data_IF_248332895932
#
_entry.id   IF_248332895932
#
_cell.length_a   1.000
_cell.length_b   1.000
_cell.length_c   1.000
_cell.angle_alpha   90.00
_cell.angle_beta   90.00
_cell.angle_gamma   90.00
#
_symmetry.space_group_name_H-M   'P 1'
#
loop_
_entity.id
_entity.type
_entity.pdbx_description
1 polymer ?
#
# COMPACT_ATOMS: atom_id res chain seq x y z
N UNK A 1 8.77 -19.76 35.79
CA UNK A 1 8.59 -20.53 34.66
C UNK A 1 7.52 -19.76 33.70
N UNK A 2 7.67 -18.97 32.69
CA UNK A 2 6.65 -18.60 31.88
C UNK A 2 6.96 -18.95 30.59
N UNK A 3 5.87 -19.92 30.44
CA UNK A 3 5.67 -20.78 29.19
C UNK A 3 4.95 -19.68 28.15
N UNK A 4 5.60 -19.06 27.09
CA UNK A 4 5.11 -18.53 25.82
C UNK A 4 4.58 -19.53 24.86
N UNK A 5 3.05 -19.13 24.56
CA UNK A 5 2.57 -19.69 23.24
C UNK A 5 3.34 -19.60 21.74
N UNK A 6 3.55 -19.95 21.67
CA UNK A 6 4.02 -20.33 19.41
C UNK A 6 3.04 -20.13 18.85
N UNK A 7 2.44 -19.17 18.39
CA UNK A 7 1.04 -19.17 17.73
C UNK A 7 2.03 -19.75 16.18
N UNK A 8 1.45 -20.75 15.95
CA UNK A 8 2.03 -22.01 15.05
C UNK A 8 0.64 -21.54 13.08
N UNK A 9 1.26 -20.75 12.21
CA UNK A 9 0.56 -20.08 11.01
C UNK A 9 0.30 -21.28 10.71
N UNK A 10 -0.47 -22.15 9.97
CA UNK A 10 -1.33 -23.31 9.41
C UNK A 10 -1.24 -22.74 7.91
N UNK A 11 -0.83 -23.12 6.87
CA UNK A 11 -0.55 -22.85 5.70
C UNK A 11 -1.75 -23.16 5.57
N UNK A 12 -2.82 -23.57 4.87
CA UNK A 12 -4.08 -24.48 4.41
C UNK A 12 -3.83 -24.42 3.12
N UNK A 13 -3.18 -25.19 2.14
CA UNK A 13 -2.98 -25.62 1.03
C UNK A 13 -4.71 -25.81 0.10
N UNK A 14 -4.68 -25.28 -0.23
CA UNK A 14 -6.28 -25.57 -1.15
C UNK A 14 -5.51 -26.40 -2.52
N UNK A 15 -5.74 -27.50 -2.60
CA UNK A 15 -5.29 -28.07 -4.13
C UNK A 15 -6.83 -27.79 -4.98
N UNK A 16 -6.59 -26.86 -6.06
CA UNK A 16 -7.69 -26.62 -7.09
C UNK A 16 -7.29 -27.90 -7.95
N UNK A 17 -8.31 -29.09 -8.23
CA UNK A 17 -8.78 -29.65 -9.77
C UNK A 17 -8.52 -29.11 -10.58
N UNK A 18 -8.06 -29.15 -11.77
CA UNK A 18 -7.93 -28.98 -12.99
C UNK A 18 -9.04 -29.61 -13.80
N UNK A 19 -9.97 -28.71 -13.74
CA UNK A 19 -11.26 -29.21 -15.49
C UNK A 19 -10.67 -28.91 -16.31
N UNK A 20 -9.94 -29.21 -17.29
CA UNK A 20 -10.30 -28.56 -18.44
C UNK A 20 -11.20 -27.92 -19.48
N UNK A 21 -11.59 -27.04 -19.94
CA UNK A 21 -12.19 -26.44 -20.44
C UNK A 21 -11.61 -26.28 -21.95
N UNK A 22 -12.01 -26.95 -23.18
CA UNK A 22 -12.12 -26.77 -24.28
C UNK A 22 -11.98 -25.37 -24.81
N UNK A 23 -10.81 -24.71 -25.63
CA UNK A 23 -10.70 -23.41 -26.54
C UNK A 23 -11.90 -22.74 -27.39
N UNK A 24 -12.79 -21.76 -26.93
CA UNK A 24 -12.96 -21.20 -28.21
C UNK A 24 -12.38 -19.90 -28.41
N UNK A 25 -12.33 -19.98 -29.78
CA UNK A 25 -11.81 -18.23 -30.47
C UNK A 25 -11.69 -17.19 -30.04
N UNK A 26 -11.11 -16.38 -29.42
CA UNK A 26 -11.33 -15.07 -29.15
C UNK A 26 -10.68 -13.78 -30.38
N UNK A 27 -11.02 -14.38 -31.59
CA UNK A 27 -10.93 -13.45 -32.75
C UNK A 27 -11.58 -12.12 -32.19
N UNK A 28 -10.59 -11.36 -31.58
CA UNK A 28 -11.27 -9.69 -30.98
C UNK A 28 -10.75 -9.28 -31.81
N UNK A 29 -11.78 -8.76 -33.27
CA UNK A 29 -11.56 -7.82 -34.21
C UNK A 29 -11.30 -6.46 -33.85
N UNK A 30 -10.09 -6.10 -34.31
CA UNK A 30 -9.38 -4.98 -34.03
C UNK A 30 -9.77 -4.09 -34.78
N UNK A 31 -10.98 -3.55 -34.33
CA UNK A 31 -11.69 -2.14 -35.21
C UNK A 31 -11.05 -0.87 -33.59
N UNK A 32 -9.93 -0.60 -34.17
CA UNK A 32 -9.78 0.72 -33.37
C UNK A 32 -9.20 2.03 -34.22
N UNK A 33 -10.18 2.50 -34.01
CA UNK A 33 -10.10 3.90 -34.06
C UNK A 33 -9.45 4.25 -32.80
N UNK A 34 -8.02 4.43 -32.70
CA UNK A 34 -7.34 4.83 -31.53
C UNK A 34 -7.76 6.00 -31.45
N UNK A 35 -8.39 6.69 -30.00
CA UNK A 35 -9.07 7.43 -29.33
C UNK A 35 -6.97 7.98 -29.17
N UNK A 36 -6.63 9.27 -29.62
CA UNK A 36 -5.28 9.49 -29.59
C UNK A 36 -5.44 10.18 -28.31
N UNK A 37 -5.27 9.49 -27.38
CA UNK A 37 -4.99 9.19 -25.89
C UNK A 37 -3.59 10.26 -25.19
N UNK A 38 -3.45 11.14 -25.18
CA UNK A 38 -2.05 12.29 -24.55
C UNK A 38 -2.11 10.96 -23.23
N UNK A 39 -0.65 10.61 -23.42
CA UNK A 39 -0.31 9.98 -21.86
C UNK A 39 -0.64 10.91 -20.72
N UNK A 40 -1.76 10.22 -20.28
CA UNK A 40 -1.96 11.07 -18.88
C UNK A 40 -1.02 10.75 -17.94
N UNK A 41 -0.42 11.94 -17.20
CA UNK A 41 0.29 11.74 -16.27
C UNK A 41 0.24 11.36 -15.06
N UNK A 42 -1.63 11.21 -14.67
CA UNK A 42 -1.85 10.25 -13.68
C UNK A 42 -2.39 9.26 -13.87
N UNK A 43 -2.68 8.11 -12.82
CA UNK A 43 -2.87 6.90 -13.40
C UNK A 43 -3.89 6.19 -12.85
N UNK A 44 -3.86 6.84 -11.57
CA UNK A 44 -5.06 6.76 -9.93
C UNK A 44 -4.94 7.93 -9.07
N UNK A 45 -6.29 7.97 -8.28
CA UNK A 45 -6.22 8.52 -7.19
C UNK A 45 -7.12 7.39 -6.05
N UNK A 46 -6.57 7.41 -5.14
CA UNK A 46 -6.42 6.47 -4.01
C UNK A 46 -7.00 6.69 -2.49
N UNK A 47 -8.10 7.00 -2.10
CA UNK A 47 -7.87 7.62 -0.58
C UNK A 47 -9.00 6.25 -0.13
N UNK A 48 -8.75 6.47 1.41
CA UNK A 48 -8.77 5.65 2.87
C UNK A 48 -9.10 6.02 3.82
N UNK A 49 -8.86 4.95 4.60
CA UNK A 49 -9.08 4.90 6.58
C UNK A 49 -8.28 4.23 6.67
N UNK A 50 -7.12 4.15 7.73
CA UNK A 50 -6.76 2.98 8.49
C UNK A 50 -6.24 3.48 9.72
N UNK A 51 -6.59 1.99 10.93
CA UNK A 51 -6.38 2.20 12.19
C UNK A 51 -4.70 2.23 12.42
N UNK A 52 -4.56 3.39 13.27
CA UNK A 52 -3.14 3.75 13.31
C UNK A 52 -2.93 3.10 14.30
N UNK A 53 -1.28 2.38 14.50
CA UNK A 53 -0.42 1.79 15.34
C UNK A 53 -1.37 1.12 16.16
N UNK A 54 -2.17 0.15 15.68
CA UNK A 54 -3.55 -0.65 16.36
C UNK A 54 -2.43 -1.58 17.45
N UNK A 55 -1.83 -2.02 17.68
CA UNK A 55 -1.03 -2.86 18.35
C UNK A 55 -0.06 -1.96 19.42
N UNK A 56 0.25 -0.84 18.79
CA UNK A 56 1.49 0.34 19.44
C UNK A 56 0.64 1.10 20.57
N UNK A 57 1.31 2.50 20.50
CA UNK A 57 0.95 3.28 21.65
C UNK A 57 0.26 4.21 21.11
N UNK A 58 0.10 4.44 20.08
CA UNK A 58 -0.56 5.35 19.24
C UNK A 58 -2.02 4.68 19.04
N UNK A 59 -2.20 3.33 18.98
CA UNK A 59 -3.41 2.75 18.92
C UNK A 59 -4.14 2.41 20.07
N UNK A 60 -3.93 3.15 21.51
CA UNK A 60 -4.44 2.38 22.67
C UNK A 60 -5.65 2.76 23.12
N UNK A 61 -6.43 4.38 22.76
CA UNK A 61 -7.91 4.43 22.69
C UNK A 61 -8.23 4.83 21.44
N UNK A 62 -7.75 3.94 20.28
CA UNK A 62 -8.40 3.99 19.46
C UNK A 62 -7.95 5.27 18.20
N UNK A 63 -6.97 4.97 17.39
CA UNK A 63 -6.50 6.18 15.93
C UNK A 63 -7.10 5.59 15.14
N UNK A 64 -7.29 6.62 14.34
CA UNK A 64 -7.86 6.63 12.76
C UNK A 64 -7.19 7.86 11.71
N UNK A 65 -6.89 7.27 10.54
CA UNK A 65 -6.07 8.06 9.69
C UNK A 65 -7.44 8.23 8.56
N UNK A 66 -7.25 9.63 7.89
CA UNK A 66 -7.85 9.42 6.31
C UNK A 66 -6.46 9.43 5.68
N UNK A 67 -6.68 8.78 4.83
CA UNK A 67 -5.09 8.46 3.36
C UNK A 67 -5.82 9.27 2.23
N UNK A 68 -4.77 9.81 1.30
CA UNK A 68 -5.14 10.27 0.36
C UNK A 68 -3.95 10.36 -0.77
N UNK A 69 -3.56 9.09 -1.70
CA UNK A 69 -2.56 9.04 -2.90
C UNK A 69 -3.11 8.94 -3.93
N UNK A 70 -2.18 9.66 -4.56
CA UNK A 70 -2.11 9.74 -5.80
C UNK A 70 -0.27 9.08 -7.17
N UNK A 71 -1.06 8.22 -7.70
CA UNK A 71 -0.22 7.58 -8.49
C UNK A 71 -0.23 7.84 -9.85
N UNK A 72 1.00 7.87 -10.61
CA UNK A 72 1.70 8.26 -11.73
C UNK A 72 1.53 7.20 -12.83
N UNK A 73 1.37 6.98 -14.33
CA UNK A 73 1.84 6.30 -14.81
C UNK A 73 2.85 5.86 -14.71
N UNK A 74 3.54 4.58 -15.29
CA UNK A 74 4.75 3.52 -15.31
C UNK A 74 5.68 4.98 -16.12
N UNK A 75 6.77 5.01 -15.61
CA UNK A 75 7.50 6.14 -16.42
C UNK A 75 8.00 5.74 -17.73
N UNK A 76 8.71 3.89 -18.31
CA UNK A 76 8.44 3.60 -19.25
C UNK A 76 7.82 2.51 -19.60
N UNK A 77 7.91 1.89 -20.68
CA UNK A 77 6.58 0.70 -21.23
C UNK A 77 7.29 -0.39 -21.66
N UNK A 78 7.27 -1.56 -21.12
CA UNK A 78 8.50 -2.78 -21.23
C UNK A 78 7.00 -3.54 -22.64
N UNK A 79 7.84 -4.13 -23.52
CA UNK A 79 7.59 -5.17 -24.59
C UNK A 79 6.65 -6.34 -24.23
N UNK A 80 7.37 -7.03 -22.50
CA UNK A 80 6.41 -8.02 -22.59
C UNK A 80 5.61 -7.88 -20.80
N UNK A 81 5.07 -8.39 -20.34
CA UNK A 81 4.15 -8.42 -19.14
C UNK A 81 5.09 -8.73 -17.98
N UNK A 82 6.09 -9.67 -18.31
CA UNK A 82 7.23 -9.90 -16.54
C UNK A 82 7.74 -8.67 -16.79
N UNK A 83 8.28 -8.42 -17.68
CA UNK A 83 9.29 -6.82 -17.63
C UNK A 83 8.59 -5.64 -17.08
N UNK A 84 7.05 -5.73 -17.40
CA UNK A 84 6.43 -4.51 -16.87
C UNK A 84 5.97 -4.43 -15.44
N UNK A 85 5.88 -5.86 -14.80
CA UNK A 85 5.93 -5.95 -13.18
C UNK A 85 7.01 -5.79 -12.46
N UNK A 86 7.80 -5.13 -12.84
CA UNK A 86 9.30 -4.72 -12.36
C UNK A 86 9.50 -3.23 -12.84
N UNK A 87 8.54 -2.69 -13.69
CA UNK A 87 8.42 -1.14 -13.63
C UNK A 87 7.66 -0.35 -12.97
N UNK A 88 7.49 0.11 -11.70
CA UNK A 88 6.98 0.51 -10.74
C UNK A 88 6.11 2.12 -11.41
N UNK A 89 5.04 2.28 -10.35
CA UNK A 89 4.17 3.40 -10.77
C UNK A 89 4.79 4.16 -9.16
N UNK A 90 5.30 5.60 -9.91
CA UNK A 90 5.71 6.49 -8.73
C UNK A 90 4.45 6.98 -8.08
N UNK A 91 4.43 7.27 -6.71
CA UNK A 91 3.07 8.09 -6.23
C UNK A 91 3.74 8.88 -5.46
N UNK A 92 2.50 9.67 -5.11
CA UNK A 92 2.78 10.34 -3.62
C UNK A 92 1.36 10.46 -2.66
N UNK A 93 1.66 10.93 -1.33
CA UNK A 93 0.49 10.83 -0.64
C UNK A 93 0.54 11.30 0.99
N UNK A 94 -0.76 10.94 1.27
CA UNK A 94 -0.41 11.66 2.78
C UNK A 94 -1.17 10.86 3.99
N UNK A 95 -1.23 11.10 5.21
CA UNK A 95 -2.19 10.57 5.86
C UNK A 95 -2.57 11.26 7.45
N UNK A 96 -3.46 12.09 7.40
CA UNK A 96 -4.15 12.70 8.47
C UNK A 96 -4.36 12.27 9.22
N UNK A 97 -4.39 12.32 10.48
CA UNK A 97 -4.44 12.10 11.99
C UNK A 97 -5.97 12.20 12.54
N UNK A 98 -7.10 12.05 12.75
CA UNK A 98 -7.88 12.98 13.44
C UNK A 98 -8.16 12.57 15.31
N UNK A 99 -7.02 12.01 16.03
CA UNK A 99 -6.69 12.25 17.30
C UNK A 99 -5.59 12.89 17.82
N UNK A 100 -5.35 13.95 17.26
CA UNK A 100 -3.92 14.13 17.41
C UNK A 100 -2.44 13.61 17.60
N UNK A 101 -2.29 11.97 16.70
CA UNK A 101 -1.71 11.52 17.04
C UNK A 101 -0.70 11.96 15.64
N UNK A 102 0.23 10.95 14.98
CA UNK A 102 1.32 11.02 14.03
C UNK A 102 0.71 11.17 12.34
N UNK A 103 0.69 12.57 11.86
CA UNK A 103 0.66 12.80 10.29
C UNK A 103 1.58 12.58 9.72
N UNK A 104 1.58 11.92 8.61
CA UNK A 104 2.90 11.76 7.66
C UNK A 104 2.41 12.58 6.09
N UNK A 105 3.61 12.58 5.29
CA UNK A 105 3.50 12.60 4.31
C UNK A 105 4.24 12.03 3.81
N UNK A 106 4.27 11.30 1.86
CA UNK A 106 5.39 10.24 1.71
C UNK A 106 5.39 10.44 0.10
N UNK A 107 6.40 10.17 -0.55
CA UNK A 107 6.30 9.93 -1.92
C UNK A 107 7.62 7.85 -1.96
N UNK A 108 6.95 7.81 -3.39
CA UNK A 108 7.77 6.52 -3.20
C UNK A 108 7.32 6.03 -4.72
N UNK A 109 7.32 5.01 -4.70
CA UNK A 109 7.48 3.58 -5.93
C UNK A 109 6.57 2.32 -5.66
N UNK A 110 5.34 2.16 -6.63
CA UNK A 110 4.44 0.66 -6.54
C UNK A 110 4.97 0.29 -7.49
N UNK A 111 4.65 -1.46 -7.00
CA UNK A 111 4.85 -2.35 -8.16
C UNK A 111 3.20 -3.32 -7.93
N UNK A 112 2.67 -3.55 -8.71
CA UNK A 112 1.20 -3.81 -8.82
C UNK A 112 1.25 -5.31 -9.69
N UNK A 113 1.38 -6.44 -9.03
CA UNK A 113 1.30 -7.88 -9.42
C UNK A 113 -0.73 -8.30 -10.06
N UNK A 114 -0.81 -8.47 -10.90
CA UNK A 114 -2.50 -9.01 -10.72
C UNK A 114 -2.17 -10.65 -10.87
N UNK A 115 -2.96 -11.27 -9.81
CA UNK A 115 -3.03 -12.50 -9.53
C UNK A 115 -3.51 -13.39 -10.38
N UNK A 116 -5.29 -12.72 -10.85
CA UNK A 116 -6.15 -12.98 -11.20
C UNK A 116 -6.80 -11.84 -11.96
N UNK A 117 -7.59 -11.59 -13.94
CA UNK A 117 -7.75 -10.79 -14.02
C UNK A 117 -8.96 -9.57 -12.83
N UNK A 118 -9.16 -9.77 -11.55
CA UNK A 118 -9.78 -8.94 -10.45
C UNK A 118 -9.05 -8.60 -9.70
N UNK A 119 -7.59 -9.45 -8.94
CA UNK A 119 -7.49 -9.54 -7.83
C UNK A 119 -5.80 -9.29 -7.72
N UNK A 120 -5.44 -8.20 -7.26
CA UNK A 120 -3.71 -7.85 -7.57
C UNK A 120 -3.17 -7.82 -5.85
N UNK A 121 -1.97 -7.93 -6.11
CA UNK A 121 -1.04 -7.54 -4.74
C UNK A 121 -0.27 -6.25 -4.93
N UNK A 122 -0.25 -5.51 -3.94
CA UNK A 122 0.90 -4.89 -4.67
C UNK A 122 1.72 -4.38 -3.46
N UNK A 123 3.17 -4.28 -3.65
CA UNK A 123 4.13 -3.70 -2.53
C UNK A 123 4.73 -2.41 -3.17
N UNK A 124 4.84 -1.64 -1.99
CA UNK A 124 5.39 -0.24 -2.35
C UNK A 124 6.34 0.12 -0.95
N UNK A 125 7.37 1.04 -1.69
CA UNK A 125 8.33 1.46 -0.92
C UNK A 125 9.04 3.09 -1.26
N UNK A 126 9.01 3.69 -0.14
CA UNK A 126 9.13 5.22 -0.45
C UNK A 126 10.30 5.89 0.70
N UNK A 127 9.66 7.33 0.83
CA UNK A 127 10.11 8.18 2.32
C UNK A 127 9.06 8.68 2.71
N UNK A 128 9.12 8.91 3.66
CA UNK A 128 7.74 9.96 4.55
C UNK A 128 8.47 10.79 5.56
N UNK A 129 7.87 12.13 5.39
CA UNK A 129 7.85 13.11 6.39
C UNK A 129 6.62 12.95 7.24
N UNK A 130 7.13 13.50 8.87
CA UNK A 130 6.02 13.35 9.88
C UNK A 130 5.96 14.33 11.07
N UNK A 131 5.00 14.70 11.57
CA UNK A 131 4.82 15.47 12.35
C UNK A 131 4.95 14.68 13.99
N UNK A 132 5.28 13.45 13.96
CA UNK A 132 5.95 12.63 15.45
C UNK A 132 6.83 13.37 16.19
N UNK A 133 7.05 12.43 16.92
CA UNK A 133 8.55 13.01 17.88
C UNK A 133 9.66 12.23 17.25
N UNK A 134 10.67 13.58 17.52
CA UNK A 134 11.95 13.23 17.25
C UNK A 134 12.73 12.50 18.46
N UNK A 135 12.36 12.69 19.51
CA UNK A 135 13.00 12.21 20.98
C UNK A 135 11.85 11.89 21.80
N UNK A 136 12.64 11.03 22.50
CA UNK A 136 11.66 10.34 23.72
C UNK A 136 10.91 11.30 24.36
N UNK A 137 9.64 11.17 24.37
CA UNK A 137 8.59 12.71 25.57
C UNK A 137 7.38 11.01 26.26
N UNK A 138 8.01 11.56 27.68
CA UNK A 138 7.12 10.16 28.26
C UNK A 138 5.99 10.81 28.39
N UNK A 139 5.72 12.29 28.23
CA UNK A 139 4.24 12.76 28.32
C UNK A 139 3.35 13.17 27.03
N UNK A 140 4.37 12.66 26.09
CA UNK A 140 3.49 12.35 24.58
C UNK A 140 2.78 11.30 24.48
N UNK A 141 1.34 11.42 23.58
CA UNK A 141 0.83 10.03 23.39
C UNK A 141 1.68 9.38 21.53
N UNK A 142 2.15 10.95 21.38
CA UNK A 142 2.82 10.31 19.89
C UNK A 142 3.98 9.50 19.69
N UNK A 143 4.39 8.64 18.91
CA UNK A 143 5.33 7.44 19.19
C UNK A 143 6.63 8.70 18.73
N UNK A 144 7.37 8.11 19.08
CA UNK A 144 9.18 8.31 19.08
C UNK A 144 9.49 7.59 17.75
N UNK A 145 9.85 8.63 16.78
CA UNK A 145 10.53 8.11 15.58
C UNK A 145 11.48 8.34 15.04
N UNK A 146 12.12 9.02 15.99
CA UNK A 146 13.33 9.23 15.56
C UNK A 146 13.97 10.59 14.90
N UNK A 147 14.05 10.99 13.47
CA UNK A 147 14.46 11.14 12.68
C UNK A 147 13.28 11.24 11.06
N UNK A 148 13.13 12.26 10.56
CA UNK A 148 12.60 12.80 9.22
C UNK A 148 13.30 13.11 8.49
N UNK A 149 13.38 12.31 7.04
CA UNK A 149 12.81 11.07 6.41
C UNK A 149 12.56 9.70 6.91
N UNK A 150 11.54 9.13 7.12
CA UNK A 150 11.74 7.77 7.44
C UNK A 150 11.54 6.93 6.24
N UNK A 151 11.80 5.99 6.43
CA UNK A 151 11.51 5.13 5.60
C UNK A 151 9.86 4.34 5.25
N UNK A 152 9.48 4.54 4.38
CA UNK A 152 7.49 4.01 4.28
C UNK A 152 7.91 2.42 3.27
N UNK A 153 6.97 1.30 4.17
CA UNK A 153 6.99 0.55 3.35
C UNK A 153 5.12 -0.11 3.06
N UNK A 154 4.47 -0.79 2.22
CA UNK A 154 3.53 -0.71 2.49
C UNK A 154 2.99 -2.20 1.80
N UNK A 155 2.39 -2.98 1.88
CA UNK A 155 1.27 -4.27 1.68
C UNK A 155 0.09 -4.29 1.19
N UNK A 156 -0.67 -4.37 0.37
CA UNK A 156 -1.82 -4.14 -0.14
C UNK A 156 -2.39 -5.43 -0.86
N UNK A 157 -3.57 -5.87 -0.60
CA UNK A 157 -4.54 -7.04 -1.88
C UNK A 157 -5.99 -6.31 -1.69
N UNK A 158 -5.82 -6.35 -2.88
CA UNK A 158 -7.13 -5.59 -3.86
C UNK A 158 -7.59 -6.04 -5.01
N UNK A 159 -8.92 -5.90 -4.95
CA UNK A 159 -10.29 -6.43 -5.84
C UNK A 159 -10.16 -5.36 -6.78
N UNK A 160 -10.12 -5.46 -8.13
CA UNK A 160 -11.03 -4.43 -9.11
C UNK A 160 -11.90 -4.67 -8.99
N UNK A 161 -13.34 -3.64 -9.13
CA UNK A 161 -14.78 -3.88 -8.71
C UNK A 161 -15.17 -3.57 -10.50
N UNK A 162 -14.94 -2.95 -11.15
CA UNK A 162 -14.95 -2.18 -12.07
C UNK A 162 -13.99 -1.98 -13.20
N UNK A 163 -13.60 -1.61 -14.01
CA UNK A 163 -12.31 -1.19 -15.06
C UNK A 163 -11.49 0.19 -14.58
N UNK A 164 -12.91 0.84 -13.60
CA UNK A 164 -12.03 2.26 -13.53
C UNK A 164 -11.90 2.05 -10.94
N UNK A 165 -12.72 1.67 -10.90
CA UNK A 165 -12.54 1.27 -9.19
C UNK A 165 -12.35 0.12 -8.78
N UNK A 166 -11.16 -0.02 -7.81
CA UNK A 166 -10.96 -0.99 -6.73
C UNK A 166 -10.87 -1.10 -5.51
N UNK A 167 -10.72 -1.31 -5.03
CA UNK A 167 -11.07 -1.73 -3.28
C UNK A 167 -9.53 -2.81 -2.84
N UNK A 168 -8.98 -2.29 -1.81
CA UNK A 168 -7.83 -3.12 -0.96
C UNK A 168 -7.51 -2.58 0.66
N UNK A 169 -7.09 -3.77 0.82
CA UNK A 169 -6.86 -3.59 2.45
C UNK A 169 -5.26 -3.51 2.09
N UNK A 170 -4.63 -2.29 3.37
CA UNK A 170 -3.61 -1.97 3.18
C UNK A 170 -2.63 -2.31 4.35
N UNK A 171 -1.79 -2.97 4.85
CA UNK A 171 -1.06 -2.54 5.57
C UNK A 171 0.20 -1.79 5.60
N UNK A 172 0.50 -0.48 5.84
CA UNK A 172 1.55 0.26 5.77
C UNK A 172 2.50 0.35 7.33
N UNK A 173 3.89 0.60 7.01
CA UNK A 173 4.81 0.56 7.84
C UNK A 173 5.88 1.83 7.89
N UNK A 174 6.26 2.42 9.29
CA UNK A 174 7.29 3.36 8.63
C UNK A 174 8.04 3.20 9.69
N UNK A 175 9.64 3.29 9.80
CA UNK A 175 10.43 3.18 10.18
C UNK A 175 11.68 3.74 9.98
N UNK A 176 12.59 4.47 10.87
CA UNK A 176 14.08 4.83 10.22
C UNK A 176 14.97 3.98 9.71
N UNK A 177 14.97 2.81 10.10
CA UNK A 177 15.85 1.61 9.43
C UNK A 177 16.84 1.29 10.46
N UNK A 178 16.63 2.09 11.99
CA UNK A 178 18.07 2.00 12.79
C UNK A 178 18.45 3.30 12.71
N UNK A 179 18.80 3.73 11.98
CA UNK A 179 19.89 4.25 11.15
C UNK A 179 19.68 6.00 12.08
N UNK A 180 19.00 5.95 12.86
CA UNK A 180 18.88 7.44 13.96
C UNK A 180 18.54 7.65 15.51
N UNK A 181 17.59 6.62 16.07
CA UNK A 181 17.39 6.25 17.49
C UNK A 181 17.21 4.31 17.49
N UNK A 182 17.96 4.25 18.49
CA UNK A 182 17.64 2.88 19.12
C UNK A 182 16.37 2.69 19.58
N UNK A 183 15.72 4.24 19.92
CA UNK A 183 13.89 3.89 20.27
C UNK A 183 13.03 4.05 19.38
N UNK A 184 13.25 4.34 18.16
CA UNK A 184 12.28 3.99 16.78
C UNK A 184 12.16 2.68 17.22
N UNK A 185 10.56 2.54 17.38
CA UNK A 185 9.27 1.26 17.22
C UNK A 185 8.77 1.01 16.19
N UNK A 186 8.75 2.23 14.93
CA UNK A 186 8.66 2.19 14.22
C UNK A 186 6.66 3.04 14.00
N UNK A 187 5.93 2.57 13.03
CA UNK A 187 4.11 2.92 13.15
C UNK A 187 3.97 2.11 12.04
N UNK A 188 2.87 1.05 12.51
CA UNK A 188 2.67 0.43 11.72
C UNK A 188 0.67 0.88 11.42
N UNK A 189 0.27 1.13 10.32
CA UNK A 189 -1.16 1.31 9.70
C UNK A 189 -2.12 0.40 9.56
N UNK A 190 -3.13 -0.25 9.40
CA UNK A 190 -3.66 -1.21 8.97
C UNK A 190 -5.41 -0.57 8.28
N UNK A 191 -5.69 -0.99 6.96
CA UNK A 191 -6.93 0.11 6.54
C UNK A 191 -7.41 0.02 5.13
N UNK A 192 -7.86 0.40 5.26
CA UNK A 192 -8.51 -0.01 3.60
C UNK A 192 -9.08 1.49 2.89
N UNK A 193 -8.35 1.23 1.51
CA UNK A 193 -8.21 1.92 0.67
C UNK A 193 -9.18 1.80 -1.20
N UNK A 194 -10.08 2.75 -1.69
CA UNK A 194 -10.60 2.73 -2.87
C UNK A 194 -9.56 3.68 -3.68
N UNK A 195 -9.50 3.54 -4.78
CA UNK A 195 -8.91 3.39 -5.62
C UNK A 195 -9.89 3.66 -6.79
N UNK A 196 -9.32 4.82 -7.79
CA UNK A 196 -10.05 5.12 -9.23
C UNK A 196 -8.84 5.50 -10.24
N UNK A 197 -9.15 4.33 -11.09
CA UNK A 197 -8.46 4.45 -12.47
C UNK A 197 -8.81 5.54 -13.24
N UNK A 198 -7.83 6.14 -14.01
CA UNK A 198 -8.25 7.15 -15.24
C UNK A 198 -8.61 6.41 -16.07
#
# INVERSE_FOLDING_TARGET
MRISPAIGLSLLILSVGSSGVLGSDFKRQANSSLPSTQPSLLSEFRFGFSAQDPWGREGRDGSANLTGEILFDKPFTASDLFTSYFIPRPHIGGSLNFNDRTSFAYAGLSWTIDVTPNIFVEGSFGGAIHNGKDSPDRFSDRQTLGCSPLFRESGSVGVRLSANWSVMATVEHLSDGGTCSDENRGLTNVGARVGYSF
#
